data_IF_882850200236
#
_entry.id   IF_882850200236
#
_cell.length_a   1.000
_cell.length_b   1.000
_cell.length_c   1.000
_cell.angle_alpha   90.00
_cell.angle_beta   90.00
_cell.angle_gamma   90.00
#
_symmetry.space_group_name_H-M   'P 1'
#
loop_
_entity.id
_entity.type
_entity.pdbx_description
1 polymer ?
#
# COMPACT_ATOMS: atom_id res chain seq x y z
N UNK A 1 -1.06 -26.39 8.75
CA UNK A 1 -1.72 -27.37 7.98
C UNK A 1 -2.89 -26.68 7.23
N UNK A 2 -3.09 -26.36 6.04
CA UNK A 2 -4.48 -25.88 5.73
C UNK A 2 -4.41 -27.10 4.43
N UNK A 3 -5.54 -28.26 5.27
CA UNK A 3 -5.93 -29.18 3.97
C UNK A 3 -7.20 -29.21 3.85
N UNK A 4 -8.28 -28.26 3.58
CA UNK A 4 -9.27 -28.25 3.04
C UNK A 4 -9.68 -27.61 1.79
N UNK A 5 -9.04 -26.70 1.64
CA UNK A 5 -9.30 -25.71 0.60
C UNK A 5 -8.90 -26.22 -0.74
N UNK A 6 -7.93 -26.71 -0.93
CA UNK A 6 -6.61 -27.15 -1.98
C UNK A 6 -7.28 -28.17 -3.00
N UNK A 7 -8.00 -28.64 -2.82
CA UNK A 7 -8.00 -30.06 -4.07
C UNK A 7 -9.33 -29.87 -5.29
N UNK A 8 -10.05 -29.71 -5.09
CA UNK A 8 -11.26 -29.12 -5.96
C UNK A 8 -10.43 -28.28 -6.67
N UNK A 9 -10.21 -26.82 -6.49
CA UNK A 9 -10.04 -25.78 -7.66
C UNK A 9 -8.94 -26.26 -7.66
N UNK A 10 -8.14 -26.83 -7.75
CA UNK A 10 -6.88 -27.11 -7.94
C UNK A 10 -6.99 -28.14 -9.47
N UNK A 11 -7.63 -28.95 -9.45
CA UNK A 11 -8.27 -30.21 -10.35
C UNK A 11 -8.70 -29.32 -11.32
N UNK A 12 -9.45 -28.25 -11.20
CA UNK A 12 -10.02 -27.03 -12.50
C UNK A 12 -8.92 -26.77 -13.26
N UNK A 13 -8.49 -26.07 -12.56
CA UNK A 13 -7.11 -25.02 -13.02
C UNK A 13 -6.28 -26.10 -13.81
N UNK A 14 -5.57 -27.02 -13.06
CA UNK A 14 -4.73 -27.85 -14.42
C UNK A 14 -5.83 -28.65 -15.42
N UNK A 15 -7.09 -29.20 -15.47
CA UNK A 15 -7.91 -29.31 -16.36
C UNK A 15 -7.35 -27.99 -17.72
N UNK A 16 -8.26 -26.78 -17.58
CA UNK A 16 -8.07 -25.16 -17.75
C UNK A 16 -6.85 -25.50 -18.56
N UNK A 17 -5.41 -25.90 -17.80
CA UNK A 17 -4.39 -25.45 -18.37
C UNK A 17 -4.00 -26.35 -19.63
N UNK A 18 -4.59 -27.93 -18.96
CA UNK A 18 -4.11 -29.18 -20.14
C UNK A 18 -5.11 -28.68 -21.67
N UNK A 19 -6.13 -28.66 -21.51
CA UNK A 19 -6.87 -28.07 -22.76
C UNK A 19 -6.46 -26.82 -23.65
N UNK A 20 -6.30 -26.09 -22.67
CA UNK A 20 -5.52 -24.81 -23.53
C UNK A 20 -4.49 -25.10 -24.31
N UNK A 21 -3.28 -26.04 -23.62
CA UNK A 21 -2.10 -26.37 -24.30
C UNK A 21 -2.05 -27.12 -25.03
N UNK A 22 -3.42 -28.08 -25.23
CA UNK A 22 -3.74 -29.09 -26.65
C UNK A 22 -4.13 -27.96 -27.57
N UNK A 23 -4.69 -26.77 -27.55
CA UNK A 23 -5.08 -26.10 -28.80
C UNK A 23 -3.64 -25.71 -29.93
N UNK A 24 -3.48 -25.65 -30.90
CA UNK A 24 -2.56 -25.19 -31.77
C UNK A 24 -2.98 -24.84 -33.18
N UNK A 25 -2.62 -23.32 -33.39
CA UNK A 25 -1.82 -22.18 -32.98
C UNK A 25 -3.12 -21.79 -31.64
N UNK A 26 -2.40 -21.65 -30.44
CA UNK A 26 -3.39 -21.36 -29.50
C UNK A 26 -3.60 -20.17 -29.25
N UNK A 27 -4.57 -19.61 -29.15
CA UNK A 27 -5.23 -18.36 -28.99
C UNK A 27 -4.83 -17.44 -27.53
N UNK A 28 -4.90 -15.65 -27.78
CA UNK A 28 -3.99 -15.50 -26.33
C UNK A 28 -5.59 -15.70 -25.55
N UNK A 29 -5.39 -16.32 -24.30
CA UNK A 29 -6.15 -16.16 -23.52
C UNK A 29 -5.66 -15.21 -22.27
N UNK A 30 -6.88 -14.54 -22.03
CA UNK A 30 -6.80 -13.39 -20.87
C UNK A 30 -8.06 -13.67 -19.80
N UNK A 31 -7.72 -13.30 -18.54
CA UNK A 31 -8.78 -12.94 -17.94
C UNK A 31 -9.31 -11.72 -17.28
N UNK A 32 -10.60 -11.36 -17.49
CA UNK A 32 -11.05 -10.19 -17.26
C UNK A 32 -10.80 -9.26 -16.10
N UNK A 33 -9.78 -8.94 -15.85
CA UNK A 33 -9.09 -8.66 -14.16
C UNK A 33 -8.85 -7.42 -14.44
N UNK A 34 -9.46 -6.28 -13.87
CA UNK A 34 -9.71 -4.57 -13.81
C UNK A 34 -8.17 -4.36 -13.26
N UNK A 35 -8.05 -5.06 -11.88
CA UNK A 35 -7.01 -4.32 -10.71
C UNK A 35 -5.98 -4.15 -11.99
N UNK A 36 -5.31 -4.93 -12.83
CA UNK A 36 -3.88 -4.62 -13.58
C UNK A 36 -4.01 -3.31 -14.37
N UNK A 37 -5.36 -2.93 -14.32
CA UNK A 37 -5.58 -1.44 -15.34
C UNK A 37 -5.99 -0.33 -14.67
N UNK A 38 -5.98 -0.14 -13.12
CA UNK A 38 -6.44 0.76 -12.49
C UNK A 38 -5.27 1.66 -12.21
N UNK A 39 -5.54 3.20 -12.76
CA UNK A 39 -4.35 4.11 -12.73
C UNK A 39 -3.50 4.19 -11.24
N UNK A 40 -3.62 3.54 -10.51
CA UNK A 40 -3.36 3.78 -9.48
C UNK A 40 -2.23 2.24 -9.30
N UNK A 41 -2.06 1.43 -9.92
CA UNK A 41 -1.31 0.64 -9.79
C UNK A 41 -0.34 0.78 -11.32
N UNK A 42 -0.84 1.77 -12.26
CA UNK A 42 0.43 1.83 -13.41
C UNK A 42 1.24 2.69 -12.99
N UNK A 43 0.75 3.62 -12.51
CA UNK A 43 1.63 4.60 -11.82
C UNK A 43 2.65 4.36 -10.83
N UNK A 44 1.80 3.80 -10.02
CA UNK A 44 2.83 2.95 -8.88
C UNK A 44 3.86 2.23 -9.55
N UNK A 45 3.67 1.52 -10.65
CA UNK A 45 4.80 0.22 -11.07
C UNK A 45 5.93 1.51 -11.54
N UNK A 46 5.52 2.59 -12.12
CA UNK A 46 6.62 3.47 -12.58
C UNK A 46 7.48 4.04 -11.18
N UNK A 47 6.50 3.89 -9.77
CA UNK A 47 7.74 4.61 -9.05
C UNK A 47 8.28 3.67 -7.83
N UNK A 48 8.02 2.01 -8.64
CA UNK A 48 8.65 0.92 -8.00
C UNK A 48 10.50 1.21 -7.69
N UNK A 49 10.88 1.64 -8.91
CA UNK A 49 12.26 2.12 -9.43
C UNK A 49 13.04 3.12 -8.37
N UNK A 50 12.22 3.72 -7.40
CA UNK A 50 12.78 4.81 -6.72
C UNK A 50 13.06 3.84 -4.92
N UNK A 51 12.11 2.71 -4.86
CA UNK A 51 11.76 1.89 -3.65
C UNK A 51 12.91 1.65 -3.02
N UNK A 52 14.24 1.15 -3.88
CA UNK A 52 15.15 0.60 -3.32
C UNK A 52 14.93 -1.26 -3.25
N UNK A 53 15.60 -1.86 -2.45
CA UNK A 53 15.42 -3.31 -2.19
C UNK A 53 14.38 -3.32 -0.93
N UNK A 54 13.12 -4.32 -1.56
CA UNK A 54 11.98 -4.11 -0.58
C UNK A 54 12.01 -5.12 0.16
N UNK A 55 11.87 -4.02 1.88
CA UNK A 55 11.89 -4.26 2.96
C UNK A 55 10.63 -5.57 3.35
N UNK A 56 9.78 -4.86 3.36
CA UNK A 56 8.27 -5.61 3.38
C UNK A 56 7.32 -5.13 2.43
N UNK A 57 5.93 -6.46 2.73
CA UNK A 57 4.98 -5.64 2.09
C UNK A 57 3.72 -6.01 3.01
N UNK A 58 3.25 -4.68 2.62
CA UNK A 58 1.49 -5.14 3.49
C UNK A 58 0.43 -5.28 2.22
N UNK A 59 -0.62 -6.46 2.19
CA UNK A 59 -1.75 -5.98 1.93
C UNK A 59 -2.70 -6.01 2.45
N UNK A 60 -3.61 -5.45 3.26
CA UNK A 60 -4.51 -4.87 3.98
C UNK A 60 -5.82 -4.73 3.65
N UNK A 61 -7.25 -5.46 3.65
CA UNK A 61 -8.49 -5.34 2.53
C UNK A 61 -9.28 -5.76 4.30
N UNK A 62 -9.90 -4.51 4.52
CA UNK A 62 -10.93 -4.53 5.48
C UNK A 62 -12.54 -4.03 4.43
N UNK A 63 -13.14 -5.26 4.47
CA UNK A 63 -14.49 -4.79 3.26
C UNK A 63 -15.55 -4.56 4.54
N UNK A 64 -16.43 -4.31 4.01
CA UNK A 64 -17.73 -3.72 4.46
C UNK A 64 -19.12 -4.76 3.99
N UNK A 65 -19.22 -5.98 3.72
CA UNK A 65 -20.23 -6.79 3.09
C UNK A 65 -21.02 -7.31 3.89
N UNK A 66 -22.40 -6.81 3.58
CA UNK A 66 -23.26 -7.04 4.58
C UNK A 66 -24.58 -6.98 3.72
N UNK A 67 -25.85 -7.09 4.37
CA UNK A 67 -27.07 -7.35 3.31
C UNK A 67 -27.52 -6.04 2.60
N UNK A 68 -26.86 -5.01 2.99
CA UNK A 68 -27.74 -3.64 1.95
C UNK A 68 -26.54 -3.75 0.69
N UNK A 69 -25.70 -4.59 1.05
CA UNK A 69 -24.36 -4.41 -0.32
C UNK A 69 -25.25 -5.11 -1.22
N UNK A 70 -25.07 -4.64 -2.59
CA UNK A 70 -25.72 -5.38 -3.94
C UNK A 70 -25.18 -7.01 -4.03
N UNK A 71 -23.81 -6.83 -3.82
CA UNK A 71 -23.24 -7.97 -4.30
C UNK A 71 -23.23 -9.29 -3.34
N UNK A 72 -23.72 -9.41 -2.29
CA UNK A 72 -23.98 -10.07 -0.73
C UNK A 72 -25.69 -10.50 -1.47
N UNK A 73 -26.47 -9.83 -2.17
CA UNK A 73 -27.60 -9.94 -2.54
C UNK A 73 -27.89 -11.16 -3.43
N UNK A 74 -27.04 -11.11 -4.13
CA UNK A 74 -26.59 -12.45 -5.19
C UNK A 74 -26.35 -13.73 -4.54
N UNK A 75 -27.24 -14.85 -4.96
CA UNK A 75 -27.17 -16.38 -4.25
C UNK A 75 -25.87 -16.83 -4.61
N UNK A 76 -25.96 -16.81 -5.98
CA UNK A 76 -24.55 -17.87 -6.16
C UNK A 76 -23.03 -17.37 -5.28
N UNK A 77 -23.05 -15.67 -5.08
CA UNK A 77 -21.97 -15.68 -4.42
C UNK A 77 -21.82 -16.08 -3.06
N UNK A 78 -23.00 -15.82 -2.45
CA UNK A 78 -22.99 -16.67 -0.98
C UNK A 78 -23.00 -18.54 -0.85
N UNK A 79 -23.38 -18.92 -2.25
CA UNK A 79 -23.14 -20.36 -1.76
C UNK A 79 -21.60 -20.94 -3.09
N UNK A 80 -20.72 -19.50 -2.96
CA UNK A 80 -19.56 -19.75 -3.60
C UNK A 80 -18.57 -20.67 -3.07
N UNK A 81 -17.50 -21.88 -3.52
CA UNK A 81 -16.73 -21.96 -2.69
C UNK A 81 -15.47 -21.07 -2.20
N UNK A 82 -15.02 -20.60 -1.11
CA UNK A 82 -13.75 -19.95 -0.99
C UNK A 82 -14.62 -18.77 -0.56
N UNK A 83 -16.00 -18.49 -0.69
CA UNK A 83 -16.92 -16.99 -0.45
C UNK A 83 -16.18 -15.55 -1.14
N UNK A 84 -16.57 -14.48 -0.11
CA UNK A 84 -16.58 -13.42 -0.86
C UNK A 84 -14.81 -13.10 0.15
N UNK A 85 -13.75 -14.07 0.43
CA UNK A 85 -12.73 -13.91 0.44
C UNK A 85 -12.09 -14.45 -1.37
N UNK A 86 -12.56 -15.13 -1.57
CA UNK A 86 -12.17 -15.68 -3.28
C UNK A 86 -12.33 -15.01 -4.25
N UNK A 87 -13.69 -14.42 -4.03
CA UNK A 87 -14.72 -14.01 -5.10
C UNK A 87 -14.07 -12.20 -5.23
N UNK A 88 -13.70 -11.30 -4.31
CA UNK A 88 -12.86 -9.98 -4.32
C UNK A 88 -11.26 -10.18 -3.83
N UNK A 89 -10.61 -11.13 -3.46
CA UNK A 89 -9.60 -11.55 -3.10
C UNK A 89 -8.29 -11.51 -4.31
N UNK A 90 -9.03 -12.02 -5.45
CA UNK A 90 -8.23 -12.21 -6.67
C UNK A 90 -7.84 -10.97 -7.10
N UNK A 91 -8.35 -9.75 -7.43
CA UNK A 91 -8.29 -8.45 -7.55
C UNK A 91 -7.23 -8.01 -6.53
N UNK A 92 -6.95 -8.13 -5.58
CA UNK A 92 -6.42 -7.67 -4.50
C UNK A 92 -4.61 -7.71 -4.67
N UNK A 93 -4.66 -9.41 -4.57
CA UNK A 93 -3.58 -10.31 -5.14
C UNK A 93 -3.25 -9.71 -6.39
N UNK A 94 -3.84 -9.66 -7.51
CA UNK A 94 -3.78 -8.87 -8.67
C UNK A 94 -3.14 -7.44 -8.65
N UNK A 95 -3.86 -6.63 -8.01
CA UNK A 95 -3.22 -5.20 -7.89
C UNK A 95 -1.40 -5.57 -7.21
N UNK A 96 -1.25 -6.38 -6.40
CA UNK A 96 -0.11 -6.34 -5.82
C UNK A 96 0.97 -6.81 -6.77
N UNK A 97 0.57 -8.04 -7.29
CA UNK A 97 1.78 -8.48 -8.50
C UNK A 97 1.95 -7.41 -10.01
N UNK A 98 0.62 -7.06 -9.96
CA UNK A 98 0.92 -5.70 -11.18
C UNK A 98 1.87 -4.43 -10.28
N UNK A 99 1.73 -3.95 -8.86
CA UNK A 99 2.66 -2.75 -8.23
C UNK A 99 3.98 -4.02 -8.22
N UNK A 100 4.20 -4.95 -7.75
CA UNK A 100 5.57 -5.59 -7.40
C UNK A 100 5.94 -5.94 -8.47
N UNK A 101 5.57 -6.30 -9.20
CA UNK A 101 5.75 -6.67 -10.69
C UNK A 101 6.94 -8.22 -10.34
N UNK A 102 6.51 -8.79 -9.31
CA UNK A 102 7.10 -10.32 -9.28
C UNK A 102 6.14 -11.22 -8.76
N UNK A 103 6.47 -12.35 -8.97
CA UNK A 103 5.08 -13.48 -8.69
C UNK A 103 5.58 -13.84 -7.33
N UNK A 104 4.20 -14.57 -6.75
CA UNK A 104 4.15 -15.30 -5.36
C UNK A 104 4.50 -16.29 -5.79
N UNK A 105 5.80 -17.02 -4.62
CA UNK A 105 6.29 -18.44 -5.05
C UNK A 105 6.04 -19.37 -3.76
N UNK A 106 5.49 -18.68 -2.49
CA UNK A 106 5.00 -19.63 -1.21
C UNK A 106 3.49 -18.29 -0.50
N UNK A 107 2.67 -19.21 0.08
CA UNK A 107 1.67 -18.68 0.96
C UNK A 107 1.17 -19.86 2.11
N UNK A 108 1.36 -18.90 3.20
CA UNK A 108 1.09 -19.64 4.39
C UNK A 108 0.06 -18.76 5.08
N UNK A 109 -1.31 -19.46 5.33
CA UNK A 109 -2.39 -18.78 5.59
C UNK A 109 -3.19 -19.43 7.11
N UNK A 110 -3.96 -18.16 7.83
CA UNK A 110 -5.27 -19.36 8.51
C UNK A 110 -6.40 -18.46 8.02
N UNK A 111 -7.56 -19.17 8.01
CA UNK A 111 -8.57 -18.51 7.57
C UNK A 111 -9.43 -18.88 8.67
N UNK A 112 -10.71 -18.10 8.90
CA UNK A 112 -11.76 -18.60 9.94
C UNK A 112 -12.89 -18.21 9.83
N UNK A 113 -14.07 -18.24 10.29
CA UNK A 113 -15.38 -17.42 10.24
C UNK A 113 -15.86 -17.20 11.24
N UNK A 114 -16.19 -15.84 11.82
CA UNK A 114 -16.55 -15.23 13.05
C UNK A 114 -17.59 -14.68 12.73
N UNK A 115 -18.33 -14.37 11.57
CA UNK A 115 -19.92 -13.02 11.29
C UNK A 115 -20.19 -14.26 10.83
N UNK A 116 -21.26 -14.90 11.56
CA UNK A 116 -22.14 -15.92 10.65
C UNK A 116 -23.55 -15.13 9.92
N UNK A 117 -23.19 -13.95 9.86
CA UNK A 117 -24.37 -13.88 9.00
C UNK A 117 -23.74 -13.98 7.35
N UNK A 118 -22.14 -13.85 7.33
CA UNK A 118 -21.62 -13.91 5.91
C UNK A 118 -21.17 -15.74 5.95
N UNK A 119 -21.52 -15.96 4.25
CA UNK A 119 -20.58 -17.49 3.77
C UNK A 119 -19.35 -17.78 4.79
N UNK A 120 -18.94 -18.80 4.95
CA UNK A 120 -17.29 -18.91 5.07
C UNK A 120 -16.11 -18.83 4.25
N UNK A 121 -15.34 -18.79 4.17
CA UNK A 121 -14.66 -18.36 5.03
C UNK A 121 -14.39 -16.29 5.18
N UNK A 122 -14.67 -15.73 6.30
CA UNK A 122 -14.85 -14.50 6.62
C UNK A 122 -13.27 -13.68 6.60
N UNK A 123 -12.86 -14.12 7.32
CA UNK A 123 -11.11 -13.74 7.71
C UNK A 123 -10.22 -14.72 7.02
N UNK A 124 -9.46 -14.24 6.18
CA UNK A 124 -7.88 -14.88 5.92
C UNK A 124 -6.52 -13.64 6.85
N UNK A 125 -5.80 -14.61 7.24
CA UNK A 125 -4.79 -14.17 7.78
C UNK A 125 -3.54 -14.49 7.18
N UNK A 126 -2.59 -14.07 6.50
CA UNK A 126 -1.38 -14.85 5.82
C UNK A 126 0.02 -13.89 5.74
N UNK A 127 0.91 -15.22 5.00
CA UNK A 127 1.99 -14.32 4.47
C UNK A 127 2.68 -14.81 3.63
N UNK A 128 3.31 -14.37 2.56
CA UNK A 128 3.16 -14.30 1.39
C UNK A 128 5.12 -14.41 1.24
N UNK A 129 5.47 -15.18 0.24
CA UNK A 129 7.02 -14.61 -0.32
C UNK A 129 7.03 -14.72 -1.89
N UNK A 130 8.09 -13.95 -2.45
CA UNK A 130 8.28 -13.30 -3.90
C UNK A 130 8.85 -14.06 -4.59
N UNK A 131 9.57 -14.41 -5.60
CA UNK A 131 10.43 -14.77 -6.34
C UNK A 131 11.65 -13.69 -6.25
N UNK A 132 11.09 -12.73 -5.99
CA UNK A 132 12.48 -11.88 -5.77
C UNK A 132 12.96 -11.59 -4.17
N UNK A 133 13.00 -12.72 -3.18
CA UNK A 133 12.72 -13.02 -2.21
C UNK A 133 12.21 -11.85 -1.21
N UNK A 134 11.49 -10.80 -1.25
CA UNK A 134 10.79 -10.31 -0.43
C UNK A 134 9.60 -11.12 -0.06
N UNK A 135 8.92 -10.64 1.09
CA UNK A 135 8.15 -10.78 1.45
C UNK A 135 6.85 -10.16 2.49
N UNK A 136 5.81 -10.53 2.77
CA UNK A 136 4.66 -9.58 3.16
C UNK A 136 3.71 -10.61 4.21
N UNK A 137 2.30 -9.52 4.15
CA UNK A 137 1.26 -9.91 4.60
C UNK A 137 0.16 -10.03 3.89
N UNK A 138 -1.09 -10.79 3.53
CA UNK A 138 -1.58 -10.48 2.95
C UNK A 138 -3.10 -10.71 3.97
N UNK A 139 -3.39 -9.65 4.91
CA UNK A 139 -5.06 -9.86 5.23
C UNK A 139 -6.58 -9.32 4.87
N UNK A 140 -6.94 -10.41 4.82
CA UNK A 140 -8.61 -10.03 4.02
C UNK A 140 -9.57 -10.05 5.39
N UNK A 141 -10.46 -9.12 5.79
CA UNK A 141 -11.44 -9.30 6.60
C UNK A 141 -12.56 -8.73 5.84
N UNK A 142 -13.70 -9.53 5.76
CA UNK A 142 -15.18 -8.67 4.57
C UNK A 142 -15.67 -8.18 5.38
N UNK A 143 -16.30 -8.41 6.93
CA UNK A 143 -17.29 -7.46 7.74
C UNK A 143 -16.56 -6.38 8.48
N UNK A 144 -15.61 -5.55 8.29
CA UNK A 144 -15.49 -4.54 8.85
C UNK A 144 -16.46 -3.25 9.13
N UNK A 145 -16.34 -2.59 10.19
CA UNK A 145 -17.24 -1.04 10.12
C UNK A 145 -16.13 0.10 9.61
N UNK A 146 -15.06 -0.65 9.76
CA UNK A 146 -14.68 1.13 8.83
C UNK A 146 -13.59 0.28 7.74
N UNK A 147 -13.91 0.42 6.55
CA UNK A 147 -13.12 -0.02 5.61
C UNK A 147 -12.20 0.62 5.33
N UNK A 148 -10.95 -0.58 4.53
CA UNK A 148 -9.72 -0.40 4.71
C UNK A 148 -9.16 -1.15 2.97
N UNK A 149 -8.58 -0.14 2.44
CA UNK A 149 -8.00 -1.35 0.97
C UNK A 149 -6.68 -0.49 0.69
N UNK A 150 -5.25 -1.52 0.95
CA UNK A 150 -4.21 -0.57 1.62
C UNK A 150 -3.41 -1.67 0.73
N UNK A 151 -2.16 -1.33 -0.38
CA UNK A 151 -1.00 -1.72 -0.59
C UNK A 151 -0.31 -0.61 0.07
N UNK A 152 0.96 -1.14 0.70
CA UNK A 152 2.28 -0.95 1.25
C UNK A 152 3.05 -1.42 0.94
N UNK A 153 4.52 -1.02 0.06
CA UNK A 153 5.89 -1.63 0.08
C UNK A 153 6.56 -0.54 0.37
N UNK A 154 7.26 -1.42 1.38
CA UNK A 154 8.12 -0.79 2.17
C UNK A 154 9.68 -1.14 1.56
N UNK A 155 10.41 -0.15 0.76
CA UNK A 155 11.58 -0.35 0.67
C UNK A 155 12.54 0.46 1.21
N UNK A 156 13.84 0.22 1.20
CA UNK A 156 15.00 0.74 1.84
C UNK A 156 14.93 2.08 1.66
N UNK A 157 14.60 2.84 0.49
CA UNK A 157 14.96 4.14 0.21
C UNK A 157 13.08 4.70 0.04
N UNK A 158 12.53 4.51 0.04
CA UNK A 158 11.02 4.88 0.05
C UNK A 158 10.00 4.15 0.08
N UNK A 159 8.41 4.46 0.93
CA UNK A 159 7.84 3.60 0.86
C UNK A 159 6.63 4.14 0.26
N UNK A 160 5.99 3.28 -0.65
CA UNK A 160 4.98 3.40 -1.81
C UNK A 160 3.93 2.84 -1.26
N UNK A 161 2.80 3.56 -0.77
CA UNK A 161 0.98 3.81 -0.51
C UNK A 161 0.37 3.84 -1.78
N UNK A 162 -0.30 2.26 -2.17
CA UNK A 162 -1.46 2.56 -2.54
C UNK A 162 -2.93 2.25 -2.20
N UNK A 163 -3.46 3.50 -1.65
CA UNK A 163 -4.80 3.21 -0.57
C UNK A 163 -5.84 3.39 -1.27
N UNK A 164 -7.19 2.92 -1.81
CA UNK A 164 -8.75 3.19 -2.04
C UNK A 164 -9.16 3.64 -0.67
N UNK A 165 -9.52 4.99 -1.19
CA UNK A 165 -10.39 5.88 -0.27
C UNK A 165 -11.35 6.88 -1.07
N UNK A 166 -12.50 7.43 -0.34
CA UNK A 166 -13.45 8.39 -0.76
C UNK A 166 -12.66 10.02 -0.93
N UNK A 167 -12.41 10.46 -2.28
CA UNK A 167 -12.44 11.97 -2.10
C UNK A 167 -13.53 12.67 -2.64
N UNK A 168 -14.34 13.44 -1.85
CA UNK A 168 -15.76 14.30 -2.41
C UNK A 168 -16.86 13.17 -2.86
N UNK A 169 -16.86 12.01 -2.23
CA UNK A 169 -17.80 11.39 -2.17
C UNK A 169 -17.94 10.33 -3.62
N UNK A 170 -16.29 10.38 -4.37
CA UNK A 170 -15.83 9.48 -5.47
C UNK A 170 -15.25 8.49 -4.99
N UNK A 171 -15.86 7.18 -4.96
CA UNK A 171 -14.57 6.08 -4.53
C UNK A 171 -13.59 6.26 -5.79
N UNK A 172 -11.80 6.26 -4.64
CA UNK A 172 -10.64 6.46 -5.77
C UNK A 172 -9.58 5.58 -5.26
N UNK A 173 -8.62 6.09 -5.79
CA UNK A 173 -7.25 5.49 -5.34
C UNK A 173 -6.18 6.93 -5.02
N UNK A 174 -5.75 6.93 -3.54
CA UNK A 174 -5.15 7.92 -2.91
C UNK A 174 -3.88 7.35 -2.97
N UNK A 175 -2.78 8.01 -3.74
CA UNK A 175 -1.54 7.94 -3.60
C UNK A 175 -0.44 8.63 -2.72
N UNK A 176 0.09 7.98 -1.63
CA UNK A 176 0.97 8.68 -1.03
C UNK A 176 2.27 8.04 -1.34
N UNK A 177 3.32 8.84 -1.72
CA UNK A 177 4.73 8.42 -1.56
C UNK A 177 5.57 9.14 -0.26
N UNK A 178 6.04 8.26 0.65
CA UNK A 178 6.17 9.33 1.85
C UNK A 178 7.95 8.98 1.67
N UNK A 179 8.39 9.84 0.69
CA UNK A 179 9.80 10.19 0.92
C UNK A 179 10.75 10.16 2.48
N UNK A 180 10.93 9.16 2.90
CA UNK A 180 11.81 9.30 4.35
C UNK A 180 12.88 9.96 3.72
N UNK A 181 13.46 11.86 4.09
CA UNK A 181 14.24 12.36 3.69
C UNK A 181 14.94 12.01 5.04
N UNK A 182 16.60 11.29 4.56
CA UNK A 182 17.28 10.51 5.94
C UNK A 182 18.01 11.87 6.47
N UNK A 183 18.20 11.72 7.77
CA UNK A 183 18.74 13.17 8.47
C UNK A 183 19.84 13.41 7.80
N UNK A 184 20.49 13.37 7.11
CA UNK A 184 21.61 13.85 5.66
C UNK A 184 20.56 14.50 5.03
N UNK A 185 19.66 14.30 4.28
CA UNK A 185 18.83 14.87 3.70
C UNK A 185 18.31 16.21 4.18
N UNK A 186 17.87 16.13 5.35
CA UNK A 186 17.51 17.22 6.54
C UNK A 186 18.36 18.40 6.66
N UNK A 187 19.80 17.75 6.86
CA UNK A 187 21.01 18.38 6.80
C UNK A 187 21.29 19.05 5.78
N UNK A 188 21.57 19.25 4.38
CA UNK A 188 20.98 19.50 3.34
C UNK A 188 20.11 20.97 3.07
N UNK A 189 18.87 20.24 3.19
CA UNK A 189 17.59 21.12 3.69
C UNK A 189 17.80 22.19 4.34
N UNK A 190 17.98 21.90 5.35
CA UNK A 190 18.64 23.36 6.74
C UNK A 190 20.03 24.18 5.98
N UNK A 191 21.00 23.61 5.28
CA UNK A 191 22.27 24.61 4.61
C UNK A 191 21.10 25.61 2.97
N UNK A 192 20.16 24.76 2.61
CA UNK A 192 19.65 25.27 1.61
C UNK A 192 18.68 26.78 1.86
N UNK A 193 18.63 26.49 3.46
CA UNK A 193 17.09 26.93 3.73
C UNK A 193 17.83 28.29 4.34
N UNK A 194 19.37 28.31 4.90
CA UNK A 194 19.97 29.22 5.57
C UNK A 194 20.59 30.07 4.81
N UNK A 195 20.95 30.16 3.11
CA UNK A 195 21.78 30.76 2.41
C UNK A 195 20.78 32.00 1.34
N UNK A 196 19.13 31.21 1.61
CA UNK A 196 18.00 31.85 0.97
C UNK A 196 16.95 32.73 2.05
N UNK A 197 17.56 33.31 2.98
CA UNK A 197 17.03 34.02 3.86
C UNK A 197 17.50 35.38 4.03
N UNK A 198 16.96 36.76 3.26
CA UNK A 198 16.99 37.75 2.98
C UNK A 198 16.09 38.64 4.10
N UNK A 199 17.13 39.50 4.90
CA UNK A 199 16.88 40.49 6.31
C UNK A 199 16.69 41.65 5.10
N UNK A 200 15.11 42.11 5.60
CA UNK A 200 14.56 43.09 5.46
C UNK A 200 15.25 44.07 5.96
N UNK A 201 15.82 45.23 5.69
CA UNK A 201 16.92 45.73 6.28
C UNK A 201 15.93 47.28 7.12
N UNK A 202 14.55 47.54 6.55
CA UNK A 202 13.87 48.84 7.01
C UNK A 202 12.95 48.00 8.22
N UNK A 203 12.79 46.24 8.32
CA UNK A 203 11.58 46.39 9.67
C UNK A 203 12.88 45.59 10.59
N UNK A 204 14.10 44.80 9.97
CA UNK A 204 15.27 43.37 10.52
C UNK A 204 14.17 42.65 10.74
N UNK A 205 13.06 41.94 9.57
CA UNK A 205 12.10 40.59 9.62
C UNK A 205 12.96 39.69 8.34
N UNK A 206 13.49 38.52 8.77
CA UNK A 206 13.67 37.44 8.27
C UNK A 206 12.67 37.25 7.35
N UNK A 207 12.70 37.23 5.82
CA UNK A 207 11.50 36.76 5.06
C UNK A 207 13.02 35.21 4.15
N UNK A 208 12.28 34.19 4.29
CA UNK A 208 12.43 32.58 3.92
C UNK A 208 11.69 32.71 2.37
N UNK A 209 12.32 33.32 1.28
CA UNK A 209 11.46 33.17 -0.41
C UNK A 209 11.60 31.75 -1.13
N UNK A 210 10.96 30.64 -0.55
CA UNK A 210 10.63 29.11 -0.98
C UNK A 210 9.41 29.15 -2.26
N UNK A 211 9.84 29.69 -3.33
CA UNK A 211 9.17 28.79 -4.16
C UNK A 211 9.42 27.77 -4.13
N UNK A 212 8.28 26.53 -3.67
CA UNK A 212 8.02 24.75 -4.14
C UNK A 212 6.54 25.05 -3.83
N UNK A 213 6.18 24.48 -4.82
CA UNK A 213 4.78 24.22 -4.96
C UNK A 213 4.76 22.46 -4.98
N UNK A 214 4.76 22.41 -3.13
CA UNK A 214 3.93 21.22 -2.90
C UNK A 214 3.35 21.69 -1.56
N UNK A 215 2.29 21.07 -1.73
CA UNK A 215 0.98 21.55 -0.75
C UNK A 215 1.39 20.60 0.81
N UNK A 216 2.20 20.54 1.52
CA UNK A 216 2.80 20.07 2.72
C UNK A 216 1.62 20.49 3.62
N UNK A 217 0.76 19.45 4.18
CA UNK A 217 -0.40 19.79 5.60
C UNK A 217 1.05 19.32 6.68
N UNK A 218 1.48 20.53 6.88
CA UNK A 218 2.73 20.53 8.45
C UNK A 218 1.80 20.78 9.47
N UNK A 219 1.63 19.64 10.18
CA UNK A 219 1.20 19.99 11.54
C UNK A 219 2.07 20.42 12.14
N UNK A 220 2.40 21.70 13.11
CA UNK A 220 3.41 22.09 13.92
C UNK A 220 3.44 20.54 14.91
N UNK A 221 4.46 19.44 15.04
CA UNK A 221 4.28 19.29 16.55
C UNK A 221 5.10 20.18 17.08
N UNK A 222 4.48 21.20 17.96
CA UNK A 222 4.83 21.61 19.15
C UNK A 222 5.57 21.26 19.93
N UNK A 223 6.97 20.79 20.04
CA UNK A 223 7.80 20.43 21.31
C UNK A 223 8.01 21.35 22.02
N UNK A 224 8.21 20.76 23.22
CA UNK A 224 7.98 21.89 24.72
C UNK A 224 9.47 23.08 24.39
N UNK A 225 9.24 23.95 24.30
CA UNK A 225 10.09 24.73 24.47
C UNK A 225 11.57 24.32 25.72
N UNK A 226 12.74 23.80 25.84
CA UNK A 226 13.53 23.93 26.16
C UNK A 226 14.09 25.50 26.76
N UNK A 227 14.73 25.79 28.21
CA UNK A 227 15.06 26.88 28.20
C UNK A 227 16.55 27.15 27.55
N UNK A 228 16.40 27.97 27.04
CA UNK A 228 18.25 28.62 26.55
C UNK A 228 19.21 28.50 27.14
N UNK A 229 20.04 27.49 27.08
CA UNK A 229 21.34 27.83 28.38
C UNK A 229 21.71 29.00 27.79
N UNK A 230 21.58 30.37 28.11
CA UNK A 230 22.90 31.48 28.07
C UNK A 230 24.24 30.78 27.86
N UNK A 231 25.05 31.02 26.76
CA UNK A 231 26.55 30.93 26.56
C UNK A 231 27.12 32.47 27.19
N UNK A 232 27.35 32.62 28.45
CA UNK A 232 28.43 33.52 28.93
C UNK A 232 29.79 33.43 27.61
N UNK A 233 29.76 34.78 27.09
CA UNK A 233 30.54 35.38 26.17
C UNK A 233 32.23 35.38 27.02
N UNK A 234 33.06 34.11 27.12
CA UNK A 234 34.29 34.97 27.14
C UNK A 234 34.86 35.18 25.38
N UNK A 235 35.21 36.23 25.81
CA UNK A 235 36.10 37.57 24.60
C UNK A 235 37.32 36.85 25.22
N UNK A 236 38.19 36.45 23.91
CA UNK A 236 39.76 36.58 24.00
C UNK A 236 40.59 37.86 23.94
N UNK A 237 41.66 38.14 24.93
CA UNK A 237 42.55 39.26 24.55
C UNK A 237 43.66 39.28 25.10
N UNK A 238 44.81 38.90 23.62
CA UNK A 238 46.24 38.79 24.18
C UNK A 238 46.26 40.15 24.14
N UNK A 239 47.40 40.28 25.25
CA UNK A 239 48.59 40.94 25.63
C UNK A 239 48.92 40.63 27.06
#
# INVERSE_FOLDING_TARGET
MITGFTHSAGSELEKVMLCYNAINPAPIWAVAENYRFEPAFVEGRKLMAEIGDVINIHVIIEGSMNSSNPYYSSSWRRDFSGGFILDMGVHFISGLRMLAGCEITSVSAITSHVDSTLPPPDHISSTIQQENGSSGVFVMVVSSRSPKVLWRIVGLKVTLQVERGSKDGKHGHTKKSDLLLNVDDLDAMWFCLRENCVIDDATGAEKCCIFLEFSFSMTFMTWPTYPILKRVNQQPSVA
#
